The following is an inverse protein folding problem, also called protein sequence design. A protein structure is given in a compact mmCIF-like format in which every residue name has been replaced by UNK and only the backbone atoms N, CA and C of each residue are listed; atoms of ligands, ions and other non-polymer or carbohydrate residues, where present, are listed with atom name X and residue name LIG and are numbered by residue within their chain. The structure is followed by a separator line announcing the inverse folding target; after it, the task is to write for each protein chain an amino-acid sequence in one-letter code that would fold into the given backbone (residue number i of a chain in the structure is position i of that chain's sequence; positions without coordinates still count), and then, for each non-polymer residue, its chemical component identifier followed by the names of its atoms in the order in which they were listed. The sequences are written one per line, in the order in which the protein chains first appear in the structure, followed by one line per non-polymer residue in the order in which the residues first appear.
data_IF_769860682658
#
_entry.id   IF_769860682658
#
_cell.length_a   1.000
_cell.length_b   1.000
_cell.length_c   1.000
_cell.angle_alpha   90.00
_cell.angle_beta   90.00
_cell.angle_gamma   90.00
#
_symmetry.space_group_name_H-M   'P 1'
#
loop_
_entity.id
_entity.type
_entity.pdbx_description
1 polymer ?
#
# COMPACT_ATOMS: atom_id res chain seq x y z
N UNK A 1 -57.18 22.51 -40.27
CA UNK A 1 -56.16 22.00 -40.97
C UNK A 1 -54.95 22.16 -39.42
N UNK A 2 -55.40 20.82 -38.88
CA UNK A 2 -54.21 20.66 -37.32
C UNK A 2 -52.73 19.72 -38.19
N UNK A 3 -51.61 20.76 -38.05
CA UNK A 3 -50.64 20.75 -38.91
C UNK A 3 -50.06 19.66 -38.06
N UNK A 4 -49.95 17.95 -38.32
CA UNK A 4 -49.04 17.00 -37.62
C UNK A 4 -47.61 17.21 -37.75
N UNK A 5 -46.82 17.29 -36.62
CA UNK A 5 -45.41 17.78 -36.29
C UNK A 5 -45.07 16.26 -37.38
N UNK A 6 -43.63 16.33 -38.41
CA UNK A 6 -43.84 15.44 -39.02
C UNK A 6 -42.85 14.24 -37.94
N UNK A 7 -43.25 13.11 -38.51
CA UNK A 7 -42.04 11.52 -37.64
C UNK A 7 -40.87 11.97 -37.39
N UNK A 8 -40.46 12.57 -38.05
CA UNK A 8 -38.73 12.40 -38.30
C UNK A 8 -38.22 13.08 -36.83
N UNK A 9 -39.19 14.45 -36.68
CA UNK A 9 -38.92 15.50 -35.40
C UNK A 9 -38.73 14.62 -34.13
N UNK A 10 -39.79 14.36 -33.69
CA UNK A 10 -39.76 13.19 -32.58
C UNK A 10 -39.08 12.37 -32.86
N UNK A 11 -38.36 11.61 -33.82
CA UNK A 11 -37.54 10.38 -33.68
C UNK A 11 -36.40 11.15 -33.11
N UNK A 12 -35.96 12.23 -33.91
CA UNK A 12 -34.59 12.90 -33.47
C UNK A 12 -34.63 12.87 -31.95
N UNK A 13 -35.68 13.82 -31.70
CA UNK A 13 -36.03 14.34 -29.86
C UNK A 13 -35.72 12.87 -29.20
N UNK A 14 -36.50 12.24 -29.15
CA UNK A 14 -36.27 10.70 -28.88
C UNK A 14 -34.81 10.29 -29.05
N UNK A 15 -34.07 10.27 -29.76
CA UNK A 15 -32.62 9.33 -30.12
C UNK A 15 -31.66 10.90 -29.05
N UNK A 16 -32.26 11.91 -28.96
CA UNK A 16 -31.21 13.23 -28.17
C UNK A 16 -31.43 13.06 -26.92
N UNK A 17 -32.54 12.23 -26.49
CA UNK A 17 -32.98 12.57 -24.66
C UNK A 17 -32.21 11.24 -24.27
N UNK A 18 -32.28 10.06 -25.53
CA UNK A 18 -31.56 9.19 -24.84
C UNK A 18 -30.18 8.64 -24.72
N UNK A 19 -29.45 9.61 -25.40
CA UNK A 19 -28.09 10.10 -25.58
C UNK A 19 -28.07 10.83 -24.87
N UNK A 20 -28.22 11.91 -24.08
CA UNK A 20 -28.28 12.70 -22.98
C UNK A 20 -28.48 11.78 -21.73
N UNK A 21 -29.54 10.65 -21.42
CA UNK A 21 -29.55 9.91 -20.43
C UNK A 21 -28.10 9.11 -19.85
N UNK A 22 -28.24 8.67 -21.65
CA UNK A 22 -27.09 7.67 -21.12
C UNK A 22 -25.72 8.50 -21.04
N UNK A 23 -25.14 9.68 -21.55
CA UNK A 23 -24.64 10.57 -20.83
C UNK A 23 -24.04 10.50 -19.79
N UNK A 24 -25.31 11.05 -18.96
CA UNK A 24 -25.28 11.46 -17.36
C UNK A 24 -25.47 10.24 -16.83
N UNK A 25 -25.80 9.13 -16.91
CA UNK A 25 -25.79 7.92 -16.40
C UNK A 25 -24.27 7.40 -16.36
N UNK A 26 -23.60 7.57 -17.53
CA UNK A 26 -21.83 7.26 -17.49
C UNK A 26 -21.34 7.89 -16.46
N UNK A 27 -21.26 9.61 -16.56
CA UNK A 27 -20.77 10.20 -15.75
C UNK A 27 -21.30 10.13 -14.09
N UNK A 28 -22.66 9.96 -13.78
CA UNK A 28 -22.72 9.56 -12.63
C UNK A 28 -21.70 8.31 -12.17
N UNK A 29 -21.59 7.24 -13.18
CA UNK A 29 -21.08 6.23 -13.00
C UNK A 29 -19.90 6.23 -12.79
N UNK A 30 -19.14 6.45 -13.61
CA UNK A 30 -17.61 6.78 -13.54
C UNK A 30 -17.05 8.45 -13.44
N UNK A 31 -18.11 9.23 -12.86
CA UNK A 31 -17.84 10.36 -12.76
C UNK A 31 -16.20 10.74 -11.54
N UNK A 32 -16.68 9.95 -10.34
CA UNK A 32 -16.01 10.22 -9.05
C UNK A 32 -15.03 8.96 -9.27
N UNK A 33 -14.64 7.77 -10.65
CA UNK A 33 -13.65 7.52 -10.46
C UNK A 33 -12.73 8.29 -11.69
N UNK A 34 -13.20 8.84 -12.35
CA UNK A 34 -12.31 9.64 -13.06
C UNK A 34 -11.61 11.19 -12.26
N UNK A 35 -12.65 11.42 -11.22
CA UNK A 35 -12.71 12.64 -10.64
C UNK A 35 -11.36 12.37 -9.95
N UNK A 36 -11.96 11.43 -8.78
CA UNK A 36 -10.60 11.09 -7.94
C UNK A 36 -9.12 10.53 -8.70
N UNK A 37 -9.04 10.14 -10.21
CA UNK A 37 -8.03 9.66 -10.62
C UNK A 37 -7.25 11.12 -10.87
N UNK A 38 -7.77 11.45 -11.63
CA UNK A 38 -7.00 13.34 -11.93
C UNK A 38 -6.76 13.66 -11.37
N UNK A 39 -7.29 13.58 -10.10
CA UNK A 39 -6.38 14.56 -9.08
C UNK A 39 -5.39 13.73 -8.18
N UNK A 40 -5.65 12.48 -7.79
CA UNK A 40 -4.05 11.39 -8.04
C UNK A 40 -3.32 11.76 -8.54
N UNK A 41 -3.25 11.97 -9.43
CA UNK A 41 -2.53 11.55 -11.04
C UNK A 41 -1.50 13.07 -11.01
N UNK A 42 -2.57 14.30 -10.80
CA UNK A 42 -2.16 15.44 -10.79
C UNK A 42 -2.53 16.21 -10.13
N UNK A 43 -2.19 17.04 -9.14
CA UNK A 43 -2.25 17.86 -7.90
C UNK A 43 -2.82 18.90 -8.51
N UNK A 44 -2.43 19.66 -9.54
CA UNK A 44 -2.95 20.91 -9.46
C UNK A 44 -4.95 20.93 -10.13
N UNK A 45 -5.49 19.40 -10.68
CA UNK A 45 -6.65 19.26 -10.41
C UNK A 45 -7.37 18.84 -9.29
N UNK A 46 -6.89 19.17 -8.27
CA UNK A 46 -7.15 18.70 -6.76
C UNK A 46 -8.53 20.00 -6.42
N UNK A 47 -7.89 21.39 -7.09
CA UNK A 47 -8.78 22.77 -6.74
C UNK A 47 -10.11 22.31 -7.69
N UNK A 48 -10.10 21.51 -8.45
CA UNK A 48 -11.96 21.07 -9.12
C UNK A 48 -12.50 20.07 -8.65
N UNK A 49 -11.89 19.59 -7.70
CA UNK A 49 -12.77 18.24 -6.65
C UNK A 49 -13.17 19.58 -5.00
N UNK A 50 -12.53 20.15 -5.10
CA UNK A 50 -12.75 21.04 -3.83
C UNK A 50 -13.85 21.87 -4.14
N UNK A 51 -13.67 22.53 -5.47
CA UNK A 51 -14.87 23.35 -5.31
C UNK A 51 -16.13 22.99 -5.65
N UNK A 52 -16.52 21.57 -6.07
CA UNK A 52 -17.49 20.63 -6.48
C UNK A 52 -18.14 20.53 -4.86
N UNK A 53 -17.20 19.80 -3.95
CA UNK A 53 -17.27 19.18 -2.63
C UNK A 53 -16.85 20.32 -1.18
N UNK A 54 -17.64 19.84 -0.19
CA UNK A 54 -17.05 20.44 0.80
C UNK A 54 -15.82 20.28 1.90
N UNK A 55 -14.82 20.53 2.43
CA UNK A 55 -13.91 20.02 2.64
C UNK A 55 -14.46 19.09 4.07
N UNK A 56 -13.41 17.77 3.82
CA UNK A 56 -13.75 16.83 5.18
C UNK A 56 -13.29 17.41 5.76
N UNK A 57 -14.05 16.61 6.95
CA UNK A 57 -13.59 16.95 8.65
C UNK A 57 -12.33 15.48 9.22
N UNK A 58 -11.46 16.06 9.20
CA UNK A 58 -10.21 15.39 10.08
C UNK A 58 -10.64 15.76 11.44
N UNK A 59 -10.60 14.43 12.40
CA UNK A 59 -10.41 14.57 13.37
C UNK A 59 -9.11 13.34 14.27
N UNK A 60 -8.34 13.23 15.40
CA UNK A 60 -7.79 12.80 15.28
C UNK A 60 -8.64 11.59 16.97
N UNK A 61 -8.43 10.47 16.74
CA UNK A 61 -9.24 9.49 17.70
C UNK A 61 -8.55 8.40 18.07
N UNK A 62 -8.82 7.60 18.95
CA UNK A 62 -8.19 7.15 19.63
C UNK A 62 -8.67 5.49 20.35
N UNK A 63 -8.06 4.25 19.77
CA UNK A 63 -9.42 3.41 20.00
C UNK A 63 -8.63 2.51 20.77
N UNK A 64 -9.47 1.95 21.67
CA UNK A 64 -9.63 0.92 22.82
C UNK A 64 -8.93 -0.57 22.03
N UNK A 65 -7.91 -0.81 22.39
CA UNK A 65 -7.10 -2.44 21.78
C UNK A 65 -7.01 -2.82 23.63
N UNK A 66 -6.79 -4.19 23.49
CA UNK A 66 -6.60 -4.58 24.87
C UNK A 66 -5.17 -4.48 25.62
N UNK A 67 -5.42 -3.63 26.56
CA UNK A 67 -4.32 -3.10 27.48
C UNK A 67 -3.67 -2.05 26.67
N UNK A 68 -3.92 -1.31 25.63
CA UNK A 68 -3.67 0.07 25.05
C UNK A 68 -4.47 0.36 24.40
N UNK A 69 -4.24 1.79 23.63
CA UNK A 69 -4.69 3.17 22.75
C UNK A 69 -3.95 2.88 21.45
N UNK A 70 -4.65 2.80 20.61
CA UNK A 70 -4.72 3.28 18.98
C UNK A 70 -4.79 4.40 18.43
N UNK A 71 -3.89 5.34 18.56
CA UNK A 71 -4.16 6.57 17.65
C UNK A 71 -4.40 6.51 16.20
N UNK A 72 -5.19 7.01 15.50
CA UNK A 72 -5.41 7.44 14.58
C UNK A 72 -6.20 8.84 13.88
N UNK A 73 -6.22 9.27 12.79
CA UNK A 73 -6.69 10.07 12.17
C UNK A 73 -7.98 9.91 11.56
N UNK A 74 -9.40 10.22 11.71
CA UNK A 74 -10.59 10.13 11.33
C UNK A 74 -10.86 11.06 9.77
N UNK A 75 -10.89 10.66 9.00
CA UNK A 75 -11.67 11.93 7.95
C UNK A 75 -12.95 11.40 7.25
N UNK A 76 -13.91 12.46 7.59
CA UNK A 76 -15.53 12.26 7.47
C UNK A 76 -15.56 12.94 6.27
N UNK A 77 -16.35 12.52 5.28
CA UNK A 77 -17.30 13.67 4.30
C UNK A 77 -18.09 14.30 4.87
N UNK A 78 -17.62 15.93 4.27
CA UNK A 78 -18.23 17.13 5.37
C UNK A 78 -19.92 16.94 5.12
N UNK A 79 -20.61 16.30 4.60
CA UNK A 79 -22.21 16.26 4.28
C UNK A 79 -22.74 14.76 3.54
N UNK A 80 -23.74 14.13 4.48
CA UNK A 80 -24.14 13.12 3.90
C UNK A 80 -23.76 11.79 4.57
N UNK A 81 -24.34 10.62 4.56
CA UNK A 81 -23.74 9.36 4.94
C UNK A 81 -22.55 8.52 4.28
N UNK A 82 -21.90 8.34 4.71
CA UNK A 82 -20.61 7.77 4.45
C UNK A 82 -20.94 6.69 3.29
N UNK A 83 -20.47 6.32 1.90
CA UNK A 83 -20.72 5.61 0.80
C UNK A 83 -19.88 4.50 1.17
N UNK A 84 -19.04 4.78 1.60
CA UNK A 84 -18.15 3.26 2.14
C UNK A 84 -16.91 4.05 3.30
N UNK A 85 -16.62 2.94 3.71
CA UNK A 85 -14.86 2.66 4.68
C UNK A 85 -13.92 2.83 4.27
N UNK A 86 -12.74 3.22 4.71
CA UNK A 86 -11.89 2.95 4.12
C UNK A 86 -10.54 2.73 5.56
N UNK A 87 -9.92 1.83 5.60
CA UNK A 87 -8.57 1.52 6.28
C UNK A 87 -7.07 1.96 5.53
N UNK A 88 -7.10 3.21 5.97
CA UNK A 88 -5.28 3.12 5.06
C UNK A 88 -4.00 3.11 6.00
N UNK A 89 -3.74 1.68 5.52
CA UNK A 89 -2.39 1.31 6.35
C UNK A 89 -0.88 2.19 5.49
N UNK A 90 -0.13 3.11 6.74
CA UNK A 90 1.05 3.33 5.86
C UNK A 90 2.15 2.04 6.06
N UNK A 91 3.30 2.84 5.19
CA UNK A 91 4.69 1.61 4.96
C UNK A 91 5.78 1.96 6.11
N UNK A 92 6.47 2.08 6.30
CA UNK A 92 7.67 2.14 6.67
C UNK A 92 7.96 3.79 6.76
N UNK A 93 7.52 4.75 7.55
CA UNK A 93 7.58 5.59 7.39
C UNK A 93 7.79 6.32 8.78
N UNK A 94 8.66 7.81 9.32
CA UNK A 94 8.05 8.22 10.93
C UNK A 94 7.27 8.79 10.90
N UNK A 95 6.92 9.78 9.84
CA UNK A 95 5.79 10.55 9.49
C UNK A 95 4.43 9.17 10.11
N UNK A 96 4.30 8.41 9.60
CA UNK A 96 3.37 7.31 10.13
C UNK A 96 2.15 7.45 9.18
N UNK A 97 1.26 7.94 10.51
CA UNK A 97 -0.20 8.21 9.84
C UNK A 97 -0.47 9.79 8.96
N UNK A 98 0.73 10.52 9.35
CA UNK A 98 1.00 11.66 9.04
C UNK A 98 2.03 11.88 7.54
N UNK A 99 2.26 11.12 6.81
CA UNK A 99 2.98 11.22 5.82
C UNK A 99 1.95 11.83 4.79
N UNK A 100 2.78 12.58 3.92
CA UNK A 100 1.70 14.54 3.41
C UNK A 100 1.06 13.27 2.28
N UNK A 101 1.49 12.41 1.28
CA UNK A 101 0.98 11.75 0.29
C UNK A 101 -0.18 10.94 1.02
N UNK A 102 -0.23 10.15 2.31
CA UNK A 102 -1.33 9.49 2.92
C UNK A 102 -2.34 10.43 3.51
N UNK A 103 -2.08 11.44 4.09
CA UNK A 103 -3.54 12.27 4.30
C UNK A 103 -3.80 13.01 3.05
N UNK A 104 -3.02 13.41 2.24
CA UNK A 104 -3.70 13.52 0.94
C UNK A 104 -4.81 12.73 0.15
N UNK A 105 -4.70 11.76 0.44
CA UNK A 105 -5.32 10.81 -0.24
C UNK A 105 -6.19 10.00 0.64
N UNK A 106 -5.82 9.84 2.00
CA UNK A 106 -7.24 10.39 3.13
C UNK A 106 -8.47 11.39 2.57
N UNK A 107 -7.53 12.68 1.85
CA UNK A 107 -8.68 13.86 2.25
C UNK A 107 -9.26 13.53 0.89
N UNK A 108 -8.97 12.94 -0.55
CA UNK A 108 -9.43 12.79 -1.48
C UNK A 108 -10.66 11.52 -1.68
N UNK A 109 -10.19 10.60 -0.51
CA UNK A 109 -11.22 9.68 -0.42
C UNK A 109 -12.12 10.49 0.20
N UNK A 110 -12.27 11.01 0.95
CA UNK A 110 -12.97 11.61 1.88
C UNK A 110 -14.07 12.74 0.86
N UNK A 111 -13.08 13.48 0.49
CA UNK A 111 -13.96 14.02 -0.71
C UNK A 111 -15.18 13.05 -1.78
N UNK A 112 -14.46 11.94 -2.37
CA UNK A 112 -15.52 11.29 -2.68
C UNK A 112 -16.61 10.82 -2.10
N UNK A 113 -16.51 10.77 -1.01
CA UNK A 113 -17.92 10.46 0.39
C UNK A 113 -17.40 8.92 1.25
N UNK A 114 -15.98 8.57 1.00
CA UNK A 114 -15.46 7.66 2.14
C UNK A 114 -14.83 8.26 3.36
N UNK A 115 -15.72 7.13 4.47
CA UNK A 115 -14.92 7.66 5.59
C UNK A 115 -13.50 6.45 5.75
N UNK A 116 -12.66 7.67 6.51
CA UNK A 116 -11.38 7.14 5.64
C UNK A 116 -11.07 7.17 7.46
N UNK A 117 -10.31 6.01 7.77
CA UNK A 117 -9.35 5.60 9.36
C UNK A 117 -8.23 5.41 9.01
N UNK A 118 -6.97 6.19 9.26
CA UNK A 118 -5.41 6.50 9.13
C UNK A 118 -5.00 6.09 10.28
N UNK A 119 -4.83 4.63 11.22
CA UNK A 119 -4.08 4.23 12.18
C UNK A 119 -2.41 4.81 12.37
N UNK A 120 -2.20 4.65 13.67
CA UNK A 120 -0.60 5.08 13.41
C UNK A 120 -0.02 3.71 14.01
N UNK A 121 0.66 3.27 13.60
CA UNK A 121 1.27 2.10 13.60
C UNK A 121 2.85 1.99 13.90
N UNK A 122 2.86 2.25 14.97
CA UNK A 122 4.41 2.51 15.69
C UNK A 122 5.54 1.58 15.69
N UNK A 123 5.11 0.53 15.11
CA UNK A 123 6.23 -0.56 14.20
C UNK A 123 6.64 0.08 13.62
N UNK A 124 5.96 0.16 12.45
CA UNK A 124 6.55 0.66 11.23
C UNK A 124 6.86 2.47 11.27
N UNK A 125 6.26 2.74 11.57
CA UNK A 125 6.80 4.61 11.84
C UNK A 125 8.23 4.23 12.59
N UNK A 126 8.70 3.46 13.42
CA UNK A 126 10.04 3.40 13.89
C UNK A 126 10.47 1.70 13.23
N UNK A 127 10.40 1.71 11.68
CA UNK A 127 10.72 0.88 10.83
C UNK A 127 10.99 -0.74 11.53
N UNK A 128 9.91 -1.09 12.44
CA UNK A 128 9.62 -2.35 12.97
C UNK A 128 8.78 -2.84 12.08
N UNK A 129 8.77 -4.50 11.57
CA UNK A 129 7.65 -4.77 11.46
C UNK A 129 7.67 -6.51 12.58
N UNK A 130 6.89 -6.24 13.97
CA UNK A 130 6.77 -7.77 14.82
C UNK A 130 5.44 -8.25 14.40
N UNK A 131 4.17 -7.78 13.84
CA UNK A 131 3.02 -8.46 13.74
C UNK A 131 1.57 -8.38 14.67
N UNK A 132 2.22 -7.22 15.43
CA UNK A 132 0.86 -6.53 15.84
C UNK A 132 0.33 -5.30 15.37
N UNK A 133 1.07 -4.84 14.30
CA UNK A 133 0.47 -4.15 13.40
C UNK A 133 -1.29 -5.20 12.44
N UNK A 134 -1.07 -6.47 12.63
CA UNK A 134 -2.52 -7.20 12.01
C UNK A 134 -3.68 -6.45 12.85
N UNK A 135 -3.14 -6.75 14.26
CA UNK A 135 -4.53 -6.96 15.41
C UNK A 135 -4.89 -5.19 15.03
N UNK A 136 -4.13 -4.10 15.33
CA UNK A 136 -4.28 -2.90 15.04
C UNK A 136 -5.28 -2.63 13.71
N UNK A 137 -4.76 -3.21 12.71
CA UNK A 137 -5.15 -2.97 11.62
C UNK A 137 -7.10 -4.02 11.54
N UNK A 138 -7.22 -5.25 12.03
CA UNK A 138 -8.35 -5.68 12.90
C UNK A 138 -9.41 -4.65 13.65
N UNK A 139 -8.59 -4.20 14.30
CA UNK A 139 -9.23 -3.74 15.39
C UNK A 139 -9.60 -2.08 14.83
N UNK A 140 -9.00 -1.41 13.79
CA UNK A 140 -9.08 -0.35 12.92
C UNK A 140 -10.29 -0.52 12.01
N UNK A 141 -10.52 -1.63 11.34
CA UNK A 141 -11.90 -1.89 10.66
C UNK A 141 -12.95 -2.12 11.34
N UNK A 142 -12.85 -3.00 12.42
CA UNK A 142 -14.09 -3.46 13.57
C UNK A 142 -14.53 -1.87 14.11
N UNK A 143 -13.76 -0.47 14.12
CA UNK A 143 -14.38 0.18 14.83
C UNK A 143 -14.57 1.04 13.23
N UNK A 144 -14.14 1.22 11.98
CA UNK A 144 -14.68 1.52 11.36
C UNK A 144 -16.09 0.95 10.97
N UNK A 145 -16.69 -0.07 10.99
CA UNK A 145 -17.88 -1.59 10.51
C UNK A 145 -18.86 -0.48 12.22
N UNK A 146 -18.38 -0.17 12.82
CA UNK A 146 -19.44 0.18 14.04
C UNK A 146 -19.79 2.13 13.64
N UNK A 147 -18.98 2.76 13.38
CA UNK A 147 -19.26 3.78 13.05
C UNK A 147 -20.66 4.11 11.35
N UNK A 148 -20.32 3.13 10.02
CA UNK A 148 -20.45 2.90 9.41
C UNK A 148 -21.59 1.72 9.22
N UNK A 149 -22.65 1.51 8.44
CA UNK A 149 -23.22 0.41 7.96
C UNK A 149 -22.48 0.19 6.64
N UNK A 150 -21.99 1.01 5.81
CA UNK A 150 -20.81 0.53 4.72
C UNK A 150 -19.99 -0.51 4.62
N UNK A 151 -19.76 -0.60 3.86
CA UNK A 151 -18.80 -1.70 3.56
C UNK A 151 -17.38 -1.37 3.70
N UNK A 152 -16.87 -1.91 4.75
CA UNK A 152 -14.78 -1.90 4.64
C UNK A 152 -14.33 -2.46 3.60
N UNK A 153 -13.28 -1.24 3.38
CA UNK A 153 -12.15 -1.44 2.50
C UNK A 153 -10.38 -1.39 3.58
N UNK A 154 -9.83 -2.03 2.92
CA UNK A 154 -8.81 -2.01 3.98
C UNK A 154 -7.07 -1.71 2.40
N UNK A 155 -6.68 -0.76 2.82
CA UNK A 155 -5.21 -0.36 1.89
C UNK A 155 -3.87 -0.13 2.45
N UNK A 156 -3.01 -1.01 2.32
CA UNK A 156 -1.77 -1.22 2.23
C UNK A 156 -0.86 -0.71 1.65
N UNK A 157 0.13 -0.04 2.44
CA UNK A 157 1.10 0.78 1.32
C UNK A 157 2.41 0.02 1.85
N UNK A 158 3.61 -0.69 0.56
CA UNK A 158 4.87 -0.29 0.72
C UNK A 158 5.09 -1.60 1.92
N UNK A 159 5.57 -1.92 2.97
CA UNK A 159 5.53 -2.84 4.57
C UNK A 159 4.35 -2.49 4.80
N UNK A 160 3.38 -1.81 4.76
CA UNK A 160 2.01 -2.10 5.35
C UNK A 160 1.43 -2.92 4.59
N UNK A 161 1.50 -3.30 3.42
CA UNK A 161 0.79 -4.15 2.71
C UNK A 161 0.95 -5.39 3.17
N UNK A 162 1.65 -5.70 3.65
CA UNK A 162 1.75 -7.26 4.47
C UNK A 162 0.80 -7.44 5.54
N UNK A 163 1.12 -6.60 6.64
CA UNK A 163 -0.06 -6.90 7.64
C UNK A 163 -1.38 -6.72 7.40
N UNK A 164 -1.83 -5.71 6.39
CA UNK A 164 -2.80 -5.33 5.28
C UNK A 164 -3.69 -6.89 5.08
N UNK A 165 -2.98 -7.06 4.70
CA UNK A 165 -3.30 -8.42 3.51
C UNK A 165 -3.82 -9.89 4.98
N UNK A 166 -2.22 -9.83 6.04
CA UNK A 166 -2.19 -10.94 6.65
C UNK A 166 -3.87 -10.13 7.55
N UNK A 167 -4.45 -9.28 7.87
CA UNK A 167 -5.43 -9.14 8.44
C UNK A 167 -6.55 -9.41 8.11
N UNK A 168 -6.63 -9.11 6.62
CA UNK A 168 -7.92 -9.69 6.24
C UNK A 168 -8.10 -11.03 5.80
N UNK A 169 -7.09 -11.61 5.60
CA UNK A 169 -7.16 -12.97 5.78
C UNK A 169 -8.32 -13.55 6.67
N UNK A 170 -8.07 -13.56 7.63
CA UNK A 170 -9.00 -13.84 8.96
C UNK A 170 -10.36 -13.09 9.14
N UNK A 171 -10.22 -11.55 8.37
CA UNK A 171 -11.48 -10.74 8.76
C UNK A 171 -12.28 -10.93 7.70
N UNK A 172 -13.88 -11.63 8.09
CA UNK A 172 -14.49 -11.25 7.48
C UNK A 172 -15.54 -10.34 7.11
N UNK A 173 -16.43 -10.08 5.61
CA UNK A 173 -16.83 -8.64 5.50
C UNK A 173 -15.75 -7.83 5.26
N UNK A 174 -14.90 -7.94 4.62
CA UNK A 174 -13.62 -7.00 4.04
C UNK A 174 -14.33 -7.00 2.58
N UNK A 175 -15.17 -6.00 2.33
CA UNK A 175 -15.11 -5.97 0.22
C UNK A 175 -13.47 -6.28 -0.35
N UNK A 176 -12.94 -4.93 -0.55
CA UNK A 176 -11.58 -4.97 -1.18
C UNK A 176 -10.00 -4.60 -0.24
N UNK A 177 -9.45 -5.54 -0.55
CA UNK A 177 -7.83 -5.21 -0.14
C UNK A 177 -7.17 -4.66 -1.14
N UNK A 178 -6.68 -3.62 -0.60
CA UNK A 178 -5.24 -2.35 -1.81
C UNK A 178 -4.23 -3.25 -1.14
N UNK A 179 -3.30 -3.68 -2.09
CA UNK A 179 -1.42 -3.71 -1.71
C UNK A 179 -0.83 -2.99 -2.93
N UNK A 180 -0.47 -1.76 -2.35
CA UNK A 180 0.10 -0.74 -3.06
C UNK A 180 1.63 -0.98 -2.62
N UNK A 181 2.04 -1.16 -4.15
CA UNK A 181 3.70 -1.19 -3.49
C UNK A 181 3.78 -2.60 -2.64
N UNK A 182 3.19 -3.28 -2.43
CA UNK A 182 3.15 -4.45 -1.59
C UNK A 182 4.09 -5.74 -1.60
N UNK A 183 4.79 -6.08 -0.75
CA UNK A 183 4.98 -7.70 -1.18
C UNK A 183 4.57 -8.75 -1.12
N UNK A 184 4.81 -10.01 -1.24
CA UNK A 184 4.43 -11.53 -1.11
C UNK A 184 5.06 -12.81 -0.10
N UNK A 185 6.41 -12.26 -0.25
CA UNK A 185 7.50 -13.06 0.75
C UNK A 185 8.68 -12.21 1.25
N UNK A 186 8.97 -12.17 2.09
CA UNK A 186 9.60 -10.98 2.80
C UNK A 186 11.44 -11.51 2.63
N UNK A 187 11.43 -12.84 2.41
CA UNK A 187 12.35 -13.81 1.67
C UNK A 187 13.00 -13.35 0.42
N UNK A 188 12.12 -12.84 -0.51
CA UNK A 188 12.32 -12.00 -1.71
C UNK A 188 12.77 -11.11 -1.62
N UNK A 189 12.02 -10.08 -1.05
CA UNK A 189 12.60 -8.33 -0.17
C UNK A 189 14.07 -8.63 0.11
N UNK A 190 14.39 -9.22 1.00
CA UNK A 190 16.06 -9.81 1.43
C UNK A 190 16.94 -9.95 0.32
N UNK A 191 16.46 -10.37 -0.59
CA UNK A 191 17.46 -11.20 -1.82
C UNK A 191 17.41 -9.71 -2.75
N UNK A 192 16.52 -9.60 -2.86
CA UNK A 192 16.44 -7.61 -3.57
C UNK A 192 17.01 -6.99 -3.21
N UNK A 193 16.73 -6.27 -1.76
CA UNK A 193 17.40 -5.43 -1.00
C UNK A 193 19.15 -5.37 -1.26
N UNK A 194 19.16 -6.74 -0.83
CA UNK A 194 20.80 -7.42 -0.92
C UNK A 194 21.29 -7.67 -1.54
N UNK A 195 20.66 -7.87 -2.85
CA UNK A 195 21.41 -7.91 -4.22
C UNK A 195 21.19 -7.39 -5.51
N UNK A 196 20.07 -6.76 -5.33
CA UNK A 196 19.56 -6.20 -6.67
C UNK A 196 18.87 -6.77 -7.40
N UNK A 197 18.78 -8.22 -7.00
CA UNK A 197 18.37 -9.47 -8.08
C UNK A 197 16.65 -10.00 -7.85
N UNK A 198 15.90 -9.94 -8.56
CA UNK A 198 14.82 -10.64 -8.58
C UNK A 198 14.68 -11.14 -9.42
N UNK A 199 13.18 -12.95 -9.26
CA UNK A 199 13.20 -13.59 -10.20
C UNK A 199 11.63 -13.55 -10.44
N UNK A 200 11.26 -14.05 -11.39
CA UNK A 200 9.49 -14.23 -11.64
C UNK A 200 9.17 -14.87 -12.92
N UNK A 201 8.74 -16.43 -12.76
CA UNK A 201 8.58 -17.35 -13.68
C UNK A 201 9.74 -18.09 -14.55
N UNK A 202 11.02 -17.84 -13.50
CA UNK A 202 12.48 -18.12 -14.43
C UNK A 202 12.66 -16.94 -14.77
N UNK A 203 12.35 -15.60 -14.84
CA UNK A 203 12.73 -14.72 -15.79
C UNK A 203 13.53 -13.74 -14.48
N UNK A 204 14.88 -13.51 -14.91
CA UNK A 204 16.01 -12.71 -13.99
C UNK A 204 15.52 -11.18 -14.21
N UNK A 205 15.83 -10.88 -13.37
CA UNK A 205 15.74 -8.84 -13.24
C UNK A 205 16.80 -8.45 -12.25
N UNK A 206 17.28 -7.23 -12.54
CA UNK A 206 18.54 -6.99 -12.26
C UNK A 206 18.39 -5.32 -12.08
N UNK A 207 18.04 -4.64 -10.84
CA UNK A 207 18.03 -3.64 -10.38
C UNK A 207 19.35 -2.56 -9.18
N UNK A 208 19.75 -1.56 -9.41
CA UNK A 208 20.70 -1.23 -8.73
C UNK A 208 19.72 -0.82 -7.14
N UNK A 209 21.00 -1.31 -5.94
CA UNK A 209 20.14 -1.04 -5.11
C UNK A 209 20.57 0.21 -4.23
N UNK A 210 19.75 1.12 -3.45
CA UNK A 210 20.41 2.14 -2.77
C UNK A 210 20.49 1.95 -1.25
N UNK A 211 22.10 2.51 -0.74
CA UNK A 211 22.20 1.44 0.75
C UNK A 211 21.37 2.28 1.69
N UNK A 212 20.58 2.74 2.17
CA UNK A 212 19.75 3.27 2.61
C UNK A 212 18.70 2.40 2.66
N UNK A 213 17.64 1.35 1.92
CA UNK A 213 17.25 0.05 1.61
C UNK A 213 17.98 -0.58 2.72
N UNK A 214 19.17 -0.61 2.43
CA UNK A 214 19.91 -1.94 3.22
C UNK A 214 19.81 -1.33 4.53
N UNK A 215 20.15 -0.68 5.14
CA UNK A 215 20.03 -0.05 5.99
C UNK A 215 18.60 0.46 7.13
N UNK A 216 17.44 0.02 6.27
CA UNK A 216 16.10 -0.39 6.57
C UNK A 216 15.57 -1.36 6.93
N UNK A 217 16.01 -2.05 5.84
CA UNK A 217 16.12 -3.69 6.24
C UNK A 217 17.08 -4.62 7.27
N UNK A 218 18.13 -3.89 7.77
CA UNK A 218 18.21 -3.60 9.05
C UNK A 218 17.58 -3.51 10.33
N UNK A 219 17.18 -2.56 10.21
CA UNK A 219 16.07 -1.88 11.45
C UNK A 219 14.60 -3.15 11.59
N UNK A 220 14.58 -3.68 10.09
CA UNK A 220 13.65 -4.54 10.32
C UNK A 220 13.84 -5.63 10.85
N UNK A 221 14.92 -6.15 10.75
CA UNK A 221 15.29 -7.72 11.32
C UNK A 221 15.70 -7.52 12.25
N UNK A 222 16.15 -6.17 13.63
CA UNK A 222 16.84 -6.29 14.71
C UNK A 222 15.61 -6.98 15.72
N UNK A 223 14.02 -6.50 15.04
CA UNK A 223 13.01 -7.11 16.18
C UNK A 223 13.22 -8.52 16.31
N UNK A 224 13.93 -8.95 15.26
CA UNK A 224 13.86 -10.88 15.30
C UNK A 224 14.93 -11.06 16.00
N UNK A 225 15.93 -10.56 16.25
CA UNK A 225 17.22 -10.56 17.43
C UNK A 225 16.76 -11.23 18.68
N UNK A 226 17.26 -12.40 19.38
CA UNK A 226 16.88 -12.74 20.57
C UNK A 226 18.10 -12.18 21.73
N UNK A 227 19.22 -12.44 20.95
CA UNK A 227 20.08 -11.92 21.83
C UNK A 227 20.22 -10.02 22.49
N UNK A 228 19.70 -9.56 23.53
CA UNK A 228 19.38 -8.45 23.75
C UNK A 228 20.86 -7.26 23.65
N UNK A 229 22.10 -7.97 23.86
CA UNK A 229 23.48 -6.89 23.56
C UNK A 229 23.53 -6.88 21.54
N UNK A 230 23.64 -7.86 21.10
CA UNK A 230 23.32 -7.59 20.25
C UNK A 230 21.83 -7.13 19.03
N UNK A 231 21.19 -6.69 19.74
CA UNK A 231 20.12 -6.34 19.64
C UNK A 231 19.67 -4.62 19.95
N UNK A 232 21.07 -4.43 20.76
CA UNK A 232 20.70 -3.21 21.20
C UNK A 232 22.03 -2.51 20.18
N UNK A 233 23.23 -3.15 19.94
CA UNK A 233 23.71 -2.85 18.95
C UNK A 233 23.74 -2.55 17.33
N UNK A 234 22.74 -3.39 17.05
CA UNK A 234 22.61 -3.56 15.46
C UNK A 234 21.48 -2.44 15.47
N UNK A 235 20.51 -2.01 16.73
CA UNK A 235 19.26 -0.71 16.89
C UNK A 235 20.58 0.19 16.47
N UNK A 236 21.56 0.39 17.38
CA UNK A 236 22.12 1.62 16.89
C UNK A 236 23.15 1.69 15.96
N UNK A 237 23.66 0.54 15.06
CA UNK A 237 24.24 0.54 13.88
C UNK A 237 23.37 1.02 12.83
N UNK A 238 22.01 0.37 12.79
CA UNK A 238 20.77 0.86 11.95
C UNK A 238 20.22 2.14 11.89
N UNK A 239 19.97 2.80 13.19
CA UNK A 239 19.91 4.06 13.50
C UNK A 239 21.01 5.53 12.76
N UNK A 240 22.51 5.24 13.13
CA UNK A 240 23.49 5.76 12.38
C UNK A 240 23.46 6.02 11.00
N UNK A 241 22.82 4.66 10.46
CA UNK A 241 23.27 4.47 9.15
C UNK A 241 21.98 4.86 8.21
N UNK A 242 21.07 4.84 8.88
CA UNK A 242 19.48 5.69 8.50
C UNK A 242 19.92 7.26 8.39
N UNK A 243 20.39 7.67 9.54
CA UNK A 243 20.66 9.23 9.67
C UNK A 243 22.05 9.68 8.46
N UNK A 244 22.79 8.44 8.25
CA UNK A 244 23.70 8.59 7.37
C UNK A 244 24.47 7.12 6.84
N UNK A 245 24.03 7.05 5.47
CA UNK A 245 24.75 5.52 5.39
C UNK A 245 26.60 5.82 5.36
N UNK A 246 27.32 6.57 5.26
CA UNK A 246 28.40 6.63 5.35
C UNK A 246 29.00 6.55 6.89
N UNK A 247 28.24 6.48 7.81
CA UNK A 247 28.67 6.94 8.92
C UNK A 247 29.34 5.70 9.73
N UNK A 248 30.70 5.75 10.52
CA UNK A 248 31.64 5.00 10.79
C UNK A 248 30.76 4.31 12.35
N UNK A 249 30.15 2.21 11.92
CA UNK A 249 30.17 1.62 12.90
C UNK A 249 31.06 0.74 13.18
N UNK A 250 31.92 0.45 12.94
CA UNK A 250 33.22 -0.98 12.92
C UNK A 250 32.95 -1.05 14.30
N UNK A 251 33.08 -0.18 15.21
CA UNK A 251 33.40 -0.21 16.72
C UNK A 251 32.02 -0.88 17.43
N UNK A 252 31.12 -0.55 16.94
CA UNK A 252 29.41 -1.10 17.37
C UNK A 252 29.29 -3.12 16.40
N UNK A 253 30.21 -2.87 15.42
CA UNK A 253 30.31 -4.05 14.82
C UNK A 253 31.18 -5.30 15.32
N UNK A 254 32.35 -4.52 15.91
CA UNK A 254 33.31 -5.92 16.65
C UNK A 254 32.57 -6.07 18.09
N UNK A 255 31.52 -5.71 18.41
CA UNK A 255 31.22 -6.29 19.54
C UNK A 255 30.01 -6.84 19.67
N UNK A 256 29.48 -7.50 18.02
CA UNK A 256 28.41 -8.17 17.99
C UNK A 256 28.82 -9.81 18.05
N UNK A 257 27.86 -10.39 19.10
CA UNK A 257 27.57 -11.75 19.03
C UNK A 257 27.30 -12.72 17.64
N UNK A 258 27.26 -13.78 17.99
CA UNK A 258 26.75 -14.72 16.60
C UNK A 258 25.58 -14.74 15.81
N UNK A 259 24.54 -14.06 16.75
CA UNK A 259 23.25 -13.68 16.09
C UNK A 259 23.56 -12.31 15.23
N UNK A 260 24.46 -11.42 15.54
CA UNK A 260 24.45 -10.07 15.38
C UNK A 260 25.04 -10.27 14.00
N UNK A 261 26.23 -10.84 14.12
CA UNK A 261 26.85 -10.99 13.01
C UNK A 261 26.12 -12.16 11.88
N UNK A 262 25.62 -13.09 12.53
CA UNK A 262 24.43 -13.53 11.43
C UNK A 262 23.67 -12.23 10.11
N UNK A 263 22.83 -11.40 11.01
CA UNK A 263 22.60 -10.43 10.67
C UNK A 263 23.21 -9.41 9.69
N UNK A 264 24.29 -8.75 10.20
CA UNK A 264 25.06 -8.09 9.50
C UNK A 264 25.25 -8.60 8.00
N UNK A 265 26.15 -10.05 8.72
CA UNK A 265 26.25 -10.74 6.89
C UNK A 265 25.25 -10.35 5.96
N UNK A 266 24.20 -11.10 6.44
CA UNK A 266 22.93 -10.90 5.50
C UNK A 266 23.05 -9.49 4.65
N UNK A 267 22.58 -8.39 5.47
CA UNK A 267 22.21 -7.56 5.34
C UNK A 267 23.42 -6.37 4.00
N UNK A 268 25.19 -7.01 4.16
CA UNK A 268 25.87 -6.37 3.89
C UNK A 268 26.30 -7.33 2.65
N UNK A 269 25.55 -8.64 2.57
CA UNK A 269 25.54 -9.34 1.44
C UNK A 269 25.18 -8.58 -0.10
N UNK A 270 25.89 -8.90 -1.35
CA UNK A 270 26.01 -8.57 -2.31
C UNK A 270 25.88 -9.42 -3.57
N UNK A 271 26.15 -10.71 -2.75
CA UNK A 271 26.09 -12.37 -3.52
C UNK A 271 24.43 -13.00 -3.71
N UNK A 272 23.84 -13.19 -4.90
CA UNK A 272 22.70 -13.64 -5.10
C UNK A 272 23.58 -15.65 -4.62
N UNK A 273 23.78 -16.34 -5.10
CA UNK A 273 23.90 -17.58 -4.53
C UNK A 273 24.59 -17.65 -2.98
N UNK A 274 24.34 -16.68 -2.29
CA UNK A 274 24.67 -16.54 -0.86
C UNK A 274 23.72 -16.13 -0.20
N UNK A 275 22.39 -16.07 -1.05
CA UNK A 275 21.26 -15.34 -0.03
C UNK A 275 20.71 -16.47 0.96
N UNK A 276 20.41 -17.60 0.51
CA UNK A 276 19.97 -18.71 1.12
C UNK A 276 20.85 -19.12 2.45
N UNK A 277 22.13 -19.10 1.91
CA UNK A 277 22.71 -19.91 3.41
C UNK A 277 22.90 -18.87 4.34
N UNK A 278 23.15 -17.73 3.85
CA UNK A 278 23.19 -16.00 5.01
C UNK A 278 21.78 -16.67 5.49
N UNK A 279 20.58 -16.55 4.80
CA UNK A 279 19.22 -16.61 5.55
C UNK A 279 18.73 -17.98 6.68
N UNK A 280 19.66 -18.76 6.26
CA UNK A 280 19.72 -20.32 6.99
C UNK A 280 20.27 -19.67 8.52
N UNK A 281 21.63 -18.78 8.32
CA UNK A 281 21.93 -18.46 9.58
C UNK A 281 21.51 -17.47 10.44
N UNK A 282 20.21 -16.70 10.20
CA UNK A 282 19.82 -16.63 11.26
C UNK A 282 18.66 -17.32 12.09
N UNK A 283 18.45 -16.94 12.89
CA UNK A 283 17.87 -17.92 14.48
C UNK A 283 16.78 -18.10 13.57
N UNK A 284 16.41 -19.67 14.40
CA UNK A 284 14.71 -20.07 14.21
C UNK A 284 13.78 -19.09 14.41
N UNK A 285 14.02 -18.44 15.44
CA UNK A 285 12.58 -17.27 15.70
C UNK A 285 12.68 -16.20 14.74
N UNK A 286 13.70 -15.69 13.53
CA UNK A 286 14.05 -14.49 12.96
C UNK A 286 13.17 -15.12 11.72
N UNK A 287 13.39 -16.68 11.29
CA UNK A 287 13.04 -17.20 10.04
C UNK A 287 11.64 -17.66 10.39
N UNK A 288 10.95 -18.02 11.22
CA UNK A 288 9.59 -18.11 11.66
C UNK A 288 8.90 -17.14 11.19
N UNK A 289 9.29 -15.65 11.84
CA UNK A 289 8.69 -14.73 12.03
C UNK A 289 8.82 -14.00 10.80
N UNK A 290 9.78 -13.90 9.88
CA UNK A 290 9.91 -13.54 8.40
C UNK A 290 8.68 -14.66 7.56
N UNK A 291 8.73 -15.67 7.96
CA UNK A 291 7.46 -16.25 7.25
C UNK A 291 6.11 -15.89 7.55
N UNK A 292 6.16 -15.73 8.79
CA UNK A 292 4.21 -15.83 9.44
C UNK A 292 4.07 -14.18 8.83
N UNK A 293 5.04 -12.98 8.86
CA UNK A 293 4.88 -11.92 8.61
C UNK A 293 5.04 -11.98 6.90
N UNK A 294 4.88 -12.95 6.24
CA UNK A 294 4.97 -12.91 4.22
C UNK A 294 3.48 -13.41 4.22
N UNK A 295 2.66 -12.60 3.42
CA UNK A 295 1.26 -12.32 3.02
C UNK A 295 0.91 -13.88 2.28
N UNK A 296 1.82 -14.13 1.36
CA UNK A 296 1.74 -15.22 0.63
C UNK A 296 0.94 -16.51 0.94
N UNK A 297 1.15 -17.16 1.67
CA UNK A 297 0.54 -18.50 2.14
C UNK A 297 -0.69 -17.70 2.34
N UNK A 298 -0.98 -16.75 2.83
CA UNK A 298 -2.67 -16.34 3.47
C UNK A 298 -3.58 -15.62 2.50
N UNK A 299 -3.41 -16.20 0.99
CA UNK A 299 -4.17 -15.79 0.03
C UNK A 299 -4.78 -16.36 -0.21
N UNK A 300 -4.61 -17.35 -0.18
CA UNK A 300 -6.00 -18.34 -0.87
C UNK A 300 -7.38 -18.00 0.26
N UNK A 301 -7.09 -17.64 1.69
CA UNK A 301 -7.60 -17.20 2.75
C UNK A 301 -8.65 -16.13 2.85
N UNK A 302 -8.36 -15.08 1.96
CA UNK A 302 -8.35 -14.03 1.23
C UNK A 302 -10.18 -13.95 0.63
N UNK A 303 -10.95 -13.07 1.32
CA UNK A 303 -12.75 -13.67 0.85
C UNK A 303 -13.09 -12.20 0.03
N UNK A 304 -12.37 -10.85 -0.29
CA UNK A 304 -12.64 -10.18 -0.76
C UNK A 304 -11.84 -9.83 -1.87
N UNK A 305 -12.40 -8.91 -3.13
CA UNK A 305 -11.67 -8.62 -4.25
C UNK A 305 -9.94 -7.87 -3.95
N UNK A 306 -8.94 -8.27 -4.23
CA UNK A 306 -7.52 -7.41 -4.16
C UNK A 306 -7.41 -6.94 -5.34
N UNK A 307 -6.94 -5.66 -5.01
CA UNK A 307 -6.44 -4.53 -5.54
C UNK A 307 -5.16 -4.54 -5.58
N UNK A 308 -4.05 -4.44 -6.72
CA UNK A 308 -2.83 -4.26 -6.48
C UNK A 308 -1.90 -3.27 -7.70
N UNK A 309 -1.25 -2.23 -7.02
CA UNK A 309 -0.91 -1.79 -7.65
C UNK A 309 0.37 -1.52 -7.11
N UNK A 310 1.64 -1.45 -8.69
CA UNK A 310 2.97 -1.44 -8.50
C UNK A 310 3.84 -0.69 -9.28
N UNK A 311 4.82 0.09 -8.96
CA UNK A 311 5.76 0.40 -10.03
C UNK A 311 6.67 -0.38 -10.30
N UNK A 312 6.76 -0.54 -11.69
CA UNK A 312 7.81 -1.42 -12.20
C UNK A 312 9.61 -1.34 -12.03
N UNK A 313 9.53 0.09 -11.51
CA UNK A 313 10.79 0.79 -10.57
C UNK A 313 10.79 0.67 -9.35
N UNK A 314 10.40 -0.02 -9.14
CA UNK A 314 10.19 0.37 -7.29
C UNK A 314 11.57 -0.25 -6.97
N UNK A 315 12.01 0.40 -5.86
CA UNK A 315 13.75 -0.03 -5.50
C UNK A 315 13.67 -0.65 -4.27
N UNK A 316 12.53 -0.51 -3.08
CA UNK A 316 12.22 -0.85 -1.92
C UNK A 316 11.68 -2.61 -2.14
N UNK A 317 11.26 -2.53 -3.22
CA UNK A 317 10.10 -3.95 -3.37
C UNK A 317 9.73 -4.58 -4.48
N UNK A 318 10.73 -5.16 -5.40
CA UNK A 318 10.27 -5.66 -6.53
C UNK A 318 8.91 -6.22 -6.88
N UNK A 319 8.62 -5.26 -7.88
CA UNK A 319 7.15 -5.79 -8.60
C UNK A 319 6.51 -7.24 -8.91
N UNK A 320 7.91 -8.12 -8.87
CA UNK A 320 7.11 -9.51 -9.11
C UNK A 320 6.63 -10.26 -7.52
N UNK A 321 6.78 -9.00 -6.65
CA UNK A 321 5.86 -9.32 -5.39
C UNK A 321 4.45 -9.37 -5.26
N UNK A 322 4.02 -8.23 -5.87
CA UNK A 322 2.92 -7.92 -6.75
C UNK A 322 2.04 -8.95 -7.83
N UNK A 323 2.70 -9.35 -8.61
CA UNK A 323 2.32 -10.35 -9.24
C UNK A 323 2.51 -11.84 -8.52
N UNK A 324 2.99 -12.26 -7.66
CA UNK A 324 2.66 -13.45 -6.88
C UNK A 324 1.21 -13.35 -6.15
N UNK A 325 1.27 -12.10 -5.28
CA UNK A 325 0.32 -11.79 -4.90
C UNK A 325 -0.94 -12.01 -5.41
N UNK A 326 -1.26 -11.75 -6.71
CA UNK A 326 -2.16 -11.78 -7.69
C UNK A 326 -2.53 -13.14 -8.02
N UNK A 327 -1.53 -13.94 -8.63
CA UNK A 327 -1.51 -15.21 -8.86
C UNK A 327 -2.31 -15.89 -7.47
N UNK A 328 -1.35 -15.68 -6.71
CA UNK A 328 -1.89 -16.59 -5.44
C UNK A 328 -3.45 -16.31 -4.76
N UNK A 329 -4.31 -15.16 -5.45
CA UNK A 329 -5.35 -14.87 -4.82
C UNK A 329 -6.16 -15.65 -6.11
N UNK A 330 -6.06 -16.28 -6.95
CA UNK A 330 -6.63 -17.30 -7.97
C UNK A 330 -7.84 -16.81 -8.90
N UNK A 331 -7.36 -15.57 -9.66
CA UNK A 331 -8.53 -14.63 -10.28
C UNK A 331 -9.28 -13.19 -9.28
N UNK A 332 -9.12 -13.12 -8.21
CA UNK A 332 -9.47 -12.09 -7.43
C UNK A 332 -8.89 -10.82 -7.15
N UNK A 333 -7.92 -10.89 -7.99
CA UNK A 333 -6.99 -9.94 -7.84
C UNK A 333 -7.20 -8.88 -9.21
N UNK A 334 -7.22 -7.63 -9.19
CA UNK A 334 -7.17 -6.78 -10.30
C UNK A 334 -5.27 -6.12 -10.29
N UNK A 335 -4.33 -6.31 -10.99
CA UNK A 335 -3.30 -5.93 -11.16
C UNK A 335 -3.11 -4.90 -11.73
N UNK A 336 -2.15 -3.60 -11.92
CA UNK A 336 -1.20 -2.83 -12.55
C UNK A 336 -0.55 -2.69 -11.92
N UNK A 337 0.62 -2.90 -12.89
CA UNK A 337 2.37 -2.06 -12.69
C UNK A 337 2.13 -1.07 -13.35
N UNK A 338 2.42 -0.22 -13.00
CA UNK A 338 3.13 1.52 -13.53
C UNK A 338 4.14 1.59 -13.88
N UNK A 339 4.20 1.98 -15.36
CA UNK A 339 5.57 2.77 -15.49
C UNK A 339 6.16 3.95 -15.66
N UNK A 340 5.18 4.88 -14.96
CA UNK A 340 5.44 6.27 -14.68
C UNK A 340 5.68 6.35 -12.86
N UNK A 341 5.33 5.24 -12.28
CA UNK A 341 5.68 5.34 -10.43
C UNK A 341 7.08 4.70 -10.11
N UNK A 342 7.30 5.15 -9.35
CA UNK A 342 8.37 4.66 -8.60
C UNK A 342 8.23 4.19 -6.87
N UNK A 343 8.65 4.14 -5.49
CA UNK A 343 8.19 3.42 -4.78
C UNK A 343 7.93 4.73 -3.98
N UNK A 344 8.44 5.88 -4.03
CA UNK A 344 7.93 7.61 -3.14
C UNK A 344 7.55 8.15 -4.53
N UNK A 345 6.95 7.59 -5.06
CA UNK A 345 6.06 9.52 -6.28
C UNK A 345 6.59 8.91 -7.88
N UNK A 346 5.99 9.93 -8.60
CA UNK A 346 6.11 9.97 -9.96
C UNK A 346 7.17 10.41 -10.52
N UNK A 347 8.02 9.80 -11.44
CA UNK A 347 9.42 10.87 -11.87
C UNK A 347 8.93 11.55 -13.27
N UNK A 348 9.81 12.51 -13.41
CA UNK A 348 9.66 13.59 -14.37
C UNK A 348 10.54 12.73 -16.19
N UNK A 349 10.57 11.62 -15.97
CA UNK A 349 10.98 10.76 -17.09
C UNK A 349 10.39 10.55 -18.53
N UNK A 350 10.59 11.16 -19.65
CA UNK A 350 9.81 11.21 -21.35
C UNK A 350 9.54 9.46 -21.29
N UNK A 351 8.66 9.29 -20.91
CA UNK A 351 7.95 7.92 -21.29
C UNK A 351 6.90 8.22 -22.49
N UNK A 352 6.50 7.26 -23.34
CA UNK A 352 5.87 7.28 -24.18
C UNK A 352 4.25 7.50 -23.89
N UNK A 353 3.63 8.44 -24.73
CA UNK A 353 2.44 8.92 -24.68
C UNK A 353 1.53 7.81 -24.32
N UNK A 354 1.87 6.32 -25.05
CA UNK A 354 1.35 5.63 -25.02
C UNK A 354 1.66 4.98 -23.49
N UNK A 355 2.71 5.04 -22.86
CA UNK A 355 3.21 4.16 -21.52
C UNK A 355 2.13 5.00 -20.00
N UNK A 356 1.85 6.66 -20.33
CA UNK A 356 1.13 7.34 -19.66
C UNK A 356 -0.52 6.83 -19.91
N UNK A 357 -0.75 7.02 -21.34
CA UNK A 357 -2.36 6.46 -21.11
C UNK A 357 -2.62 5.23 -20.65
N UNK A 358 -1.76 4.18 -20.91
CA UNK A 358 -1.82 2.82 -19.78
C UNK A 358 -1.73 2.86 -18.41
N UNK A 359 -0.92 3.32 -18.30
CA UNK A 359 -0.83 3.88 -16.77
C UNK A 359 -2.36 4.91 -15.83
N UNK A 360 -2.68 6.20 -16.80
CA UNK A 360 -4.16 6.47 -16.32
C UNK A 360 -5.47 5.19 -16.74
N UNK A 361 -5.60 4.67 -17.77
CA UNK A 361 -6.59 3.56 -17.89
C UNK A 361 -6.24 2.98 -16.34
N UNK A 362 -5.34 2.11 -16.18
CA UNK A 362 -4.88 1.51 -14.99
C UNK A 362 -5.48 2.17 -13.74
N UNK A 363 -4.94 3.20 -13.61
CA UNK A 363 -5.72 4.27 -12.38
C UNK A 363 -6.82 4.40 -12.28
N UNK A 364 -7.56 4.39 -12.77
CA UNK A 364 -8.78 5.01 -13.37
C UNK A 364 -9.67 3.16 -13.49
N UNK A 365 -9.04 2.17 -13.53
CA UNK A 365 -9.90 1.04 -13.14
C UNK A 365 -9.72 0.64 -11.74
N UNK A 366 -8.55 0.88 -11.54
CA UNK A 366 -8.23 0.81 -9.77
C UNK A 366 -9.13 1.35 -9.22
N UNK A 367 -9.24 2.96 -9.25
CA UNK A 367 -9.99 3.39 -8.89
C UNK A 367 -11.77 3.53 -8.61
N UNK A 368 -11.90 3.10 -9.81
CA UNK A 368 -13.18 2.51 -10.49
C UNK A 368 -13.77 1.45 -9.07
N UNK A 369 -13.15 0.43 -9.34
CA UNK A 369 -12.96 -0.42 -8.29
C UNK A 369 -13.24 -0.16 -7.21
N UNK A 370 -12.74 0.11 -6.38
CA UNK A 370 -12.41 1.05 -5.19
C UNK A 370 -13.43 1.84 -4.53
N UNK A 371 -14.00 2.31 -5.44
CA UNK A 371 -15.07 3.35 -5.28
C UNK A 371 -16.35 3.07 -5.32
N UNK A 372 -16.56 1.39 -5.78
CA UNK A 372 -17.63 0.84 -6.48
C UNK A 372 -18.32 0.11 -5.02
N UNK A 373 -19.28 0.93 -5.02
CA UNK A 373 -20.37 0.45 -3.74
C UNK A 373 -21.56 -0.48 -3.84
#
# INVERSE_FOLDING_TARGET
MIGGVPRRSRALGLLSGATIILALGLIVRFGPALAFSAALAAPRLEGWLTWMSREPVRESVSLPIEGRRLEADLYQPASGTPRGAIVLVHGLSRAGRRHVELMRLAQLLALEGELVLVPQLNGLAAFRLNGDEVEDIRASARYLAGLSHAPVAIAGFSFGAGPALLAVADLPGVRVVGSFGGYADLRNVIAYITTGVFTFHGRRYYRRQEEYNRWKLLALLVVFVESAPDRARLAAIADRKLADPSAATEALERGLGNEGRAVTALVRNRREESVAALTERLSPAARTALARLSPLAAMPRLSGRLLIAHGADDDSIPFTESLRLAEAARGRAAVAVFRTFHHTGPEPRWRSVGARAADAWNLFRLADELLAH
#
